data_IF_631234436691
#
_entry.id   IF_631234436691
#
_cell.length_a   1.000
_cell.length_b   1.000
_cell.length_c   1.000
_cell.angle_alpha   90.00
_cell.angle_beta   90.00
_cell.angle_gamma   90.00
#
_symmetry.space_group_name_H-M   'P 1'
#
loop_
_entity.id
_entity.type
_entity.pdbx_description
1 polymer ?
#
# COMPACT_ATOMS: atom_id res chain seq x y z
N UNK A 1 -23.98 4.75 0.96
CA UNK A 1 -23.26 4.87 2.53
C UNK A 1 -24.23 3.63 3.50
N UNK A 2 -23.90 2.30 3.32
CA UNK A 2 -25.09 1.50 3.69
C UNK A 2 -24.47 0.38 4.17
N UNK A 3 -23.01 0.39 4.65
CA UNK A 3 -22.06 -0.56 4.71
C UNK A 3 -22.21 -0.05 6.90
N UNK A 4 -22.47 -1.28 7.58
CA UNK A 4 -22.12 -0.82 8.75
C UNK A 4 -21.16 -1.53 9.50
N UNK A 5 -20.25 -2.07 8.60
CA UNK A 5 -18.75 -2.16 8.66
C UNK A 5 -18.24 -2.35 6.92
N UNK A 6 -17.17 -1.62 7.57
CA UNK A 6 -15.93 -1.68 6.11
C UNK A 6 -14.75 -2.02 6.75
N UNK A 7 -14.28 -3.59 6.32
CA UNK A 7 -13.16 -3.65 6.46
C UNK A 7 -12.12 -3.56 5.27
N UNK A 8 -11.01 -2.77 5.82
CA UNK A 8 -10.34 -2.88 4.66
C UNK A 8 -8.70 -3.73 5.73
N UNK A 9 -8.40 -4.72 4.77
CA UNK A 9 -7.38 -5.60 5.35
C UNK A 9 -5.90 -5.27 5.39
N UNK A 10 -4.96 -4.19 4.70
CA UNK A 10 -4.46 -3.53 4.80
C UNK A 10 -4.61 -2.18 5.15
N UNK A 11 -3.99 -1.41 5.63
CA UNK A 11 -3.76 0.53 6.35
C UNK A 11 -3.65 1.03 5.56
N UNK A 12 -2.69 0.37 4.23
CA UNK A 12 -2.61 0.99 3.28
C UNK A 12 -3.08 1.66 2.16
N UNK A 13 -4.44 0.90 2.43
CA UNK A 13 -5.53 1.44 1.83
C UNK A 13 -5.81 2.46 1.97
N UNK A 14 -5.74 2.81 3.59
CA UNK A 14 -6.40 4.19 4.13
C UNK A 14 -6.11 5.12 3.08
N UNK A 15 -5.47 5.23 1.97
CA UNK A 15 -4.65 6.44 1.48
C UNK A 15 -5.25 6.68 0.07
N UNK A 16 -6.18 5.35 0.21
CA UNK A 16 -7.35 5.57 -1.16
C UNK A 16 -7.38 4.12 -1.86
N UNK A 17 -8.34 3.97 -2.99
CA UNK A 17 -7.97 2.52 -3.74
C UNK A 17 -8.45 3.44 -5.18
N UNK A 18 -7.83 2.92 -5.87
CA UNK A 18 -7.83 2.63 -7.49
C UNK A 18 -8.80 1.71 -7.84
N UNK A 19 -9.42 1.23 -8.49
CA UNK A 19 -10.10 -0.35 -8.94
C UNK A 19 -9.51 -0.13 -9.98
N UNK A 20 -9.79 0.82 -11.23
CA UNK A 20 -9.49 1.06 -12.60
C UNK A 20 -9.12 2.40 -12.96
N UNK A 21 -8.53 2.69 -14.00
CA UNK A 21 -8.24 4.40 -14.29
C UNK A 21 -9.53 5.11 -14.69
N UNK A 22 -10.28 5.11 -15.17
CA UNK A 22 -11.18 6.22 -14.98
C UNK A 22 -12.57 6.28 -13.83
N UNK A 23 -12.45 5.37 -12.60
CA UNK A 23 -12.44 5.33 -11.79
C UNK A 23 -12.14 6.53 -10.40
N UNK A 24 -11.00 7.06 -10.81
CA UNK A 24 -9.86 8.07 -9.64
C UNK A 24 -10.02 7.46 -8.55
N UNK A 25 -9.04 7.87 -7.51
CA UNK A 25 -9.05 7.60 -6.06
C UNK A 25 -10.28 7.67 -5.51
N UNK A 26 -10.83 6.13 -4.94
CA UNK A 26 -11.56 6.11 -3.65
C UNK A 26 -11.43 6.61 -2.70
N UNK A 27 -12.18 6.98 -1.08
CA UNK A 27 -11.70 6.64 -0.14
C UNK A 27 -12.46 5.35 0.65
N UNK A 28 -11.73 4.49 1.17
CA UNK A 28 -11.88 3.45 1.90
C UNK A 28 -13.10 3.25 2.44
N UNK A 29 -13.21 4.56 3.16
CA UNK A 29 -14.36 4.57 4.25
C UNK A 29 -15.94 5.36 3.03
N UNK A 30 -15.50 5.21 1.74
CA UNK A 30 -16.72 5.88 1.26
C UNK A 30 -18.25 5.30 1.66
N UNK A 31 -18.19 4.07 1.50
CA UNK A 31 -19.23 3.56 1.85
C UNK A 31 -19.82 3.07 3.42
N UNK A 32 -18.38 3.31 4.35
CA UNK A 32 -19.17 2.93 5.84
C UNK A 32 -20.23 3.97 5.75
N UNK A 33 -21.33 3.54 6.53
CA UNK A 33 -22.60 4.22 7.03
C UNK A 33 -22.30 5.46 8.09
N UNK A 34 -22.90 6.18 8.23
CA UNK A 34 -23.29 7.43 9.45
C UNK A 34 -23.03 6.72 10.83
N UNK A 35 -22.41 6.69 11.65
CA UNK A 35 -22.47 5.79 12.97
C UNK A 35 -21.31 4.25 12.70
N UNK A 36 -21.21 3.90 11.35
CA UNK A 36 -20.56 2.63 10.71
C UNK A 36 -19.77 2.38 11.46
N UNK A 37 -18.72 1.29 10.90
CA UNK A 37 -17.14 1.11 11.45
C UNK A 37 -16.42 1.15 10.42
N UNK A 38 -15.03 1.68 10.24
CA UNK A 38 -14.09 1.01 9.29
C UNK A 38 -13.26 0.03 10.57
N UNK A 39 -13.16 -0.97 9.95
CA UNK A 39 -12.49 -2.19 10.69
C UNK A 39 -10.70 -2.27 9.70
N UNK A 40 -9.69 -2.02 10.58
CA UNK A 40 -8.50 -2.08 9.89
C UNK A 40 -7.18 -2.70 10.93
N UNK A 41 -6.73 -3.73 10.21
CA UNK A 41 -5.38 -4.32 11.42
C UNK A 41 -4.27 -3.89 10.96
N UNK A 42 -3.44 -3.31 12.15
CA UNK A 42 -2.44 -1.61 11.81
C UNK A 42 -1.29 -2.02 13.49
N UNK A 43 -0.76 -1.81 12.76
CA UNK A 43 0.77 -1.34 14.16
C UNK A 43 0.85 -0.08 14.20
N UNK A 44 -0.25 1.19 13.56
CA UNK A 44 0.04 2.40 13.70
C UNK A 44 -0.95 2.89 14.92
N UNK A 45 -0.96 4.30 15.55
CA UNK A 45 -1.59 4.63 16.20
C UNK A 45 -3.08 4.96 15.36
N UNK A 46 -4.69 4.85 16.27
CA UNK A 46 -5.80 5.39 15.60
C UNK A 46 -5.78 7.24 15.05
N UNK A 47 -4.72 7.79 15.66
CA UNK A 47 -4.77 8.91 15.29
C UNK A 47 -3.72 9.16 14.00
N UNK A 48 -2.83 8.42 13.76
CA UNK A 48 -1.74 8.52 12.46
C UNK A 48 -3.40 8.18 11.04
N UNK A 49 -3.54 6.72 11.89
CA UNK A 49 -4.85 6.64 10.72
C UNK A 49 -6.25 7.52 10.48
N UNK A 50 -6.53 7.90 11.31
CA UNK A 50 -7.09 9.33 11.35
C UNK A 50 -6.80 10.58 10.18
N UNK A 51 -5.54 11.06 10.33
CA UNK A 51 -4.68 11.51 9.82
C UNK A 51 -4.67 11.15 8.09
N UNK A 52 -4.52 9.68 7.70
CA UNK A 52 -4.49 9.41 6.91
C UNK A 52 -5.69 9.00 5.64
N UNK A 53 -6.75 8.66 6.78
CA UNK A 53 -7.98 7.97 5.65
C UNK A 53 -8.73 9.58 5.05
N UNK A 54 -9.13 9.35 4.18
CA UNK A 54 -10.04 11.02 3.71
C UNK A 54 -11.40 11.48 4.38
N UNK A 55 -11.31 12.77 4.81
CA UNK A 55 -12.18 12.91 5.26
C UNK A 55 -13.65 12.60 4.88
N UNK A 56 -14.49 11.98 6.05
CA UNK A 56 -15.86 11.18 5.27
C UNK A 56 -17.43 12.71 5.24
N UNK A 57 -17.26 13.50 6.09
CA UNK A 57 -18.05 14.20 6.28
C UNK A 57 -18.92 13.96 7.09
N UNK A 58 -19.14 12.74 7.59
CA UNK A 58 -20.02 12.17 8.47
C UNK A 58 -19.20 10.79 9.90
N UNK A 59 -19.55 11.35 10.95
CA UNK A 59 -19.04 10.47 12.27
C UNK A 59 -18.95 9.15 11.78
N UNK A 60 -17.89 8.19 11.90
CA UNK A 60 -18.07 7.00 11.83
C UNK A 60 -17.15 6.46 12.89
N UNK A 61 -16.97 4.88 13.30
CA UNK A 61 -15.90 4.29 14.54
C UNK A 61 -14.97 4.02 13.41
N UNK A 62 -13.60 3.89 13.92
CA UNK A 62 -12.51 3.42 14.05
C UNK A 62 -11.83 2.58 14.47
N UNK A 63 -12.02 1.64 14.31
CA UNK A 63 -11.73 -0.15 14.90
C UNK A 63 -10.74 -0.68 14.21
N UNK A 64 -9.75 -1.08 15.27
CA UNK A 64 -8.40 -1.22 14.93
C UNK A 64 -8.00 -2.55 15.63
N UNK A 65 -7.56 -3.18 15.30
CA UNK A 65 -6.34 -4.29 15.73
C UNK A 65 -4.89 -4.54 15.53
N UNK A 66 -4.42 -4.58 16.61
CA UNK A 66 -3.03 -4.76 16.84
C UNK A 66 -1.70 -5.56 15.65
N UNK A 67 -1.66 -5.56 14.53
CA UNK A 67 -0.86 -6.56 13.86
C UNK A 67 -0.74 -5.59 12.30
N UNK A 68 0.55 -6.33 12.19
CA UNK A 68 0.98 -6.06 11.02
C UNK A 68 0.35 -6.70 9.46
N UNK A 69 -0.14 -5.58 8.55
CA UNK A 69 -1.34 -5.91 7.32
C UNK A 69 -0.31 -6.94 7.07
N UNK A 70 -1.25 -7.68 6.48
CA UNK A 70 -1.07 -8.88 5.26
C UNK A 70 -2.07 -9.31 4.27
N UNK A 71 -1.59 -8.88 3.66
CA UNK A 71 -2.75 -9.27 2.53
C UNK A 71 -1.84 -10.80 1.71
N UNK A 72 -0.89 -10.91 1.91
CA UNK A 72 0.06 -12.05 1.55
C UNK A 72 0.27 -13.20 2.72
N UNK A 73 -0.16 -13.13 4.22
CA UNK A 73 -0.24 -13.77 5.25
C UNK A 73 -2.11 -14.43 4.94
N UNK A 74 -2.68 -14.28 4.03
CA UNK A 74 -3.88 -14.47 3.60
C UNK A 74 -3.67 -15.88 2.54
N UNK A 75 -2.72 -15.86 1.94
CA UNK A 75 -2.81 -16.42 0.58
C UNK A 75 -1.51 -17.96 0.63
N UNK A 76 0.06 -16.91 1.26
CA UNK A 76 0.62 -17.54 1.55
C UNK A 76 1.20 -18.10 2.21
N UNK A 77 2.58 -19.03 2.32
CA UNK A 77 3.16 -19.29 3.45
C UNK A 77 3.70 -18.40 4.62
N UNK A 78 3.51 -18.52 6.11
CA UNK A 78 3.49 -18.11 7.02
C UNK A 78 1.99 -17.14 7.22
N UNK A 79 0.95 -18.10 7.34
CA UNK A 79 -0.08 -17.47 7.80
C UNK A 79 -0.20 -16.56 9.33
N UNK A 80 -0.26 -15.71 9.42
CA UNK A 80 -0.19 -14.39 9.98
C UNK A 80 -1.73 -14.25 10.75
N UNK A 81 -2.77 -15.34 10.69
CA UNK A 81 -4.05 -15.35 10.90
C UNK A 81 -4.82 -14.21 10.96
N UNK A 82 -5.11 -13.34 9.78
CA UNK A 82 -5.43 -11.78 9.27
C UNK A 82 -6.80 -11.95 9.42
N UNK A 83 -7.17 -12.98 8.38
CA UNK A 83 -8.21 -13.48 8.38
C UNK A 83 -9.51 -13.87 9.85
N UNK A 84 -8.97 -14.90 10.69
CA UNK A 84 -9.70 -14.65 11.80
C UNK A 84 -9.81 -13.67 12.49
N UNK A 85 -8.70 -13.20 12.58
CA UNK A 85 -8.39 -11.95 13.45
C UNK A 85 -9.47 -11.14 13.12
N UNK A 86 -9.46 -10.54 11.83
CA UNK A 86 -10.64 -9.82 11.51
C UNK A 86 -12.21 -10.13 11.53
N UNK A 87 -12.73 -11.73 11.61
CA UNK A 87 -13.45 -11.86 11.96
C UNK A 87 -14.00 -12.03 13.04
N UNK A 88 -12.94 -12.28 14.06
CA UNK A 88 -13.24 -12.26 15.76
C UNK A 88 -13.60 -10.72 15.99
N UNK A 89 -12.66 -9.86 15.10
CA UNK A 89 -12.73 -8.53 15.51
C UNK A 89 -14.46 -7.95 15.16
N UNK A 90 -14.96 -8.53 13.65
CA UNK A 90 -15.95 -8.27 13.05
C UNK A 90 -16.88 -8.73 13.79
N UNK A 91 -17.03 -9.43 14.69
CA UNK A 91 -17.89 -10.24 15.94
C UNK A 91 -18.48 -9.36 17.03
N UNK A 92 -17.51 -8.88 17.26
CA UNK A 92 -17.42 -7.68 18.32
C UNK A 92 -17.80 -6.24 18.01
N UNK A 93 -17.61 -5.68 16.91
CA UNK A 93 -18.13 -4.52 16.12
C UNK A 93 -19.22 -4.43 15.63
N UNK A 94 -19.75 -6.41 15.04
CA UNK A 94 -21.39 -5.84 14.73
C UNK A 94 -21.75 -7.24 14.92
N UNK A 95 -21.68 -7.52 15.97
CA UNK A 95 -22.72 -8.62 16.63
C UNK A 95 -24.14 -9.00 16.38
N UNK A 96 -24.82 -7.96 15.84
CA UNK A 96 -26.22 -7.81 14.75
C UNK A 96 -25.95 -9.05 13.52
N UNK A 97 -24.44 -9.02 12.80
CA UNK A 97 -24.53 -9.62 11.80
C UNK A 97 -24.08 -11.09 12.31
N UNK A 98 -22.97 -11.45 13.07
CA UNK A 98 -22.13 -12.53 13.18
C UNK A 98 -21.99 -12.30 15.16
N UNK A 99 -22.41 -13.57 15.23
CA UNK A 99 -21.34 -14.09 16.78
C UNK A 99 -20.38 -14.95 16.86
N UNK A 100 -19.70 -14.14 17.90
CA UNK A 100 -18.42 -15.13 18.50
C UNK A 100 -18.29 -16.47 17.85
N UNK A 101 -19.44 -17.43 18.71
CA UNK A 101 -19.18 -18.30 19.01
C UNK A 101 -19.59 -19.31 17.82
N UNK A 102 -20.52 -18.74 16.54
CA UNK A 102 -20.44 -19.16 14.90
C UNK A 102 -19.06 -19.08 14.63
N UNK A 103 -18.14 -18.07 14.70
CA UNK A 103 -16.88 -17.92 13.92
C UNK A 103 -16.14 -18.84 14.66
N UNK A 104 -15.78 -19.26 15.14
CA UNK A 104 -15.44 -20.29 16.32
C UNK A 104 -15.41 -21.45 16.07
N UNK A 105 -16.92 -21.83 15.70
CA UNK A 105 -17.38 -23.49 15.01
C UNK A 105 -17.13 -23.71 14.16
N UNK A 106 -17.01 -23.00 12.77
CA UNK A 106 -16.65 -22.20 11.70
C UNK A 106 -15.23 -22.35 11.41
N UNK A 107 -14.62 -22.10 12.01
CA UNK A 107 -13.13 -22.31 12.41
C UNK A 107 -12.44 -23.35 12.49
N UNK A 108 -13.12 -24.05 13.72
CA UNK A 108 -13.19 -25.53 13.86
C UNK A 108 -12.91 -26.61 12.97
N UNK A 109 -14.00 -26.39 12.44
CA UNK A 109 -14.73 -26.95 11.71
C UNK A 109 -14.33 -27.11 10.53
N UNK A 110 -13.69 -26.11 9.78
CA UNK A 110 -13.15 -25.65 8.80
C UNK A 110 -11.81 -26.35 8.22
N UNK A 111 -11.03 -25.12 9.06
CA UNK A 111 -9.40 -25.63 9.92
C UNK A 111 -8.77 -26.37 10.17
N UNK A 112 -9.81 -27.16 11.44
CA UNK A 112 -9.32 -27.81 12.67
C UNK A 112 -7.95 -27.32 13.51
N UNK A 113 -7.80 -25.69 13.62
CA UNK A 113 -6.59 -25.27 14.20
C UNK A 113 -7.07 -24.16 15.25
N UNK A 114 -6.72 -24.88 16.36
CA UNK A 114 -6.99 -24.42 17.57
C UNK A 114 -6.20 -22.85 17.36
N UNK A 115 -4.99 -22.98 17.01
CA UNK A 115 -4.39 -21.35 16.74
C UNK A 115 -5.09 -20.39 16.24
N UNK A 116 -6.18 -20.49 14.90
CA UNK A 116 -6.74 -19.83 14.23
C UNK A 116 -8.02 -19.20 15.44
N UNK A 117 -8.57 -20.38 16.20
CA UNK A 117 -9.42 -20.30 16.87
C UNK A 117 -9.30 -19.31 18.37
N UNK A 118 -7.77 -19.96 18.81
CA UNK A 118 -7.23 -18.54 19.91
C UNK A 118 -7.04 -16.94 19.34
N UNK A 119 -6.52 -17.12 18.00
CA UNK A 119 -6.20 -16.07 17.44
C UNK A 119 -7.56 -14.70 17.27
N UNK A 120 -8.55 -15.61 16.74
CA UNK A 120 -10.12 -14.85 16.30
C UNK A 120 -10.49 -14.54 17.53
N UNK A 121 -10.36 -15.19 18.76
CA UNK A 121 -10.73 -14.99 20.40
C UNK A 121 -9.85 -13.75 20.98
N UNK A 122 -9.11 -13.64 20.89
CA UNK A 122 -7.73 -12.84 20.90
C UNK A 122 -7.95 -11.19 20.43
N UNK A 123 -8.74 -11.24 19.16
CA UNK A 123 -8.87 -10.02 18.23
C UNK A 123 -10.14 -9.67 18.48
N UNK A 124 -11.42 -10.43 19.04
CA UNK A 124 -12.76 -10.47 19.89
C UNK A 124 -12.32 -9.03 21.22
N UNK A 125 -11.23 -9.65 22.13
CA UNK A 125 -11.13 -9.59 23.29
C UNK A 125 -9.95 -7.72 23.10
N UNK A 126 -8.80 -7.76 22.38
CA UNK A 126 -8.05 -6.53 22.04
C UNK A 126 -9.13 -5.41 21.29
N UNK A 127 -9.73 -6.13 20.45
CA UNK A 127 -9.80 -4.65 19.17
C UNK A 127 -10.54 -3.05 20.12
N UNK A 128 -9.49 -2.47 19.61
CA UNK A 128 -10.02 -0.78 19.61
C UNK A 128 -10.85 -0.07 18.83
N UNK A 129 -11.62 0.63 19.59
CA UNK A 129 -12.28 1.61 18.70
C UNK A 129 -12.15 3.00 19.14
N UNK A 130 -12.15 4.23 18.05
CA UNK A 130 -12.32 5.51 18.08
C UNK A 130 -12.92 5.95 17.56
N UNK A 131 -13.81 7.18 18.11
CA UNK A 131 -14.49 7.65 17.20
C UNK A 131 -13.96 8.69 16.50
N UNK A 132 -14.59 8.74 15.02
CA UNK A 132 -13.85 9.87 14.35
C UNK A 132 -14.93 11.09 13.98
N UNK A 133 -14.76 12.27 14.15
CA UNK A 133 -15.96 13.00 14.05
C UNK A 133 -15.99 13.49 12.28
N UNK A 134 -17.14 14.25 12.04
CA UNK A 134 -17.15 14.84 10.76
C UNK A 134 -16.27 15.58 9.84
N UNK A 135 -15.47 15.93 10.27
CA UNK A 135 -14.58 16.92 9.95
C UNK A 135 -12.67 16.08 10.27
N UNK A 136 -13.08 15.18 11.01
CA UNK A 136 -11.96 14.69 10.83
C UNK A 136 -11.47 13.60 9.77
N UNK A 137 -10.07 13.73 9.52
CA UNK A 137 -9.95 13.00 8.05
C UNK A 137 -8.76 14.10 7.07
N UNK A 138 -8.04 12.88 6.28
CA UNK A 138 -7.23 13.90 5.35
C UNK A 138 -8.20 14.68 4.55
N UNK A 139 -8.14 15.95 4.44
CA UNK A 139 -8.46 16.89 3.38
C UNK A 139 -8.37 17.11 1.89
N UNK A 140 -7.37 15.95 1.64
CA UNK A 140 -7.28 15.78 0.19
C UNK A 140 -8.82 15.49 -0.28
N UNK A 141 -8.57 16.27 -1.87
CA UNK A 141 -9.19 15.76 -2.39
C UNK A 141 -9.08 14.45 -3.59
N UNK A 142 -9.84 13.52 -3.51
CA UNK A 142 -8.98 12.81 -4.20
C UNK A 142 -9.36 12.64 -5.67
N UNK A 143 -8.56 12.56 -6.66
CA UNK A 143 -8.87 12.84 -8.19
C UNK A 143 -9.43 12.13 -8.82
N UNK A 144 -10.13 12.54 -9.77
CA UNK A 144 -11.22 11.86 -10.64
C UNK A 144 -11.04 12.25 -12.05
N UNK A 145 -11.66 11.48 -12.97
CA UNK A 145 -11.48 11.63 -14.33
C UNK A 145 -13.45 11.95 -14.72
N UNK A 146 -13.18 11.75 -15.92
CA UNK A 146 -14.62 12.67 -16.66
C UNK A 146 -14.84 11.26 -17.03
N UNK A 147 -15.71 10.45 -16.81
CA UNK A 147 -16.00 8.77 -17.36
C UNK A 147 -16.97 9.58 -18.72
N UNK A 148 -16.34 8.63 -20.02
CA UNK A 148 -16.75 8.66 -21.22
C UNK A 148 -17.79 7.95 -20.89
N UNK A 149 -19.13 8.90 -21.71
CA UNK A 149 -20.79 8.67 -21.56
C UNK A 149 -20.56 7.55 -23.03
N UNK A 150 -21.82 6.91 -23.43
CA UNK A 150 -21.68 5.77 -24.45
C UNK A 150 -21.66 6.60 -25.56
N UNK A 151 -22.21 7.79 -25.88
CA UNK A 151 -21.96 8.51 -26.96
C UNK A 151 -20.32 9.59 -27.38
N UNK A 152 -19.32 9.32 -26.54
CA UNK A 152 -18.00 9.15 -26.64
C UNK A 152 -17.14 8.44 -26.75
N UNK A 153 -17.58 7.43 -26.76
CA UNK A 153 -16.91 5.89 -27.06
C UNK A 153 -16.67 5.94 -28.74
N UNK A 154 -15.55 5.09 -29.07
CA UNK A 154 -15.09 5.19 -30.19
C UNK A 154 -15.43 4.02 -30.90
N UNK A 155 -15.97 3.34 -31.55
CA UNK A 155 -16.20 1.98 -32.39
C UNK A 155 -15.22 1.38 -32.26
N UNK A 156 -14.82 0.53 -31.77
CA UNK A 156 -13.72 -0.88 -31.83
C UNK A 156 -12.89 -0.46 -30.27
N UNK A 157 -11.85 -1.16 -30.42
CA UNK A 157 -10.74 -1.09 -29.69
C UNK A 157 -9.64 -0.34 -30.41
N UNK A 158 -9.64 1.20 -29.81
CA UNK A 158 -8.54 1.99 -30.59
C UNK A 158 -7.72 2.12 -29.08
N UNK A 159 -6.53 1.57 -29.42
CA UNK A 159 -5.11 1.82 -28.15
C UNK A 159 -4.54 2.97 -28.90
N UNK A 160 -4.42 4.29 -28.20
CA UNK A 160 -3.39 5.13 -28.86
C UNK A 160 -1.95 5.12 -28.42
N UNK A 161 -1.19 4.93 -29.14
CA UNK A 161 0.37 5.13 -28.64
C UNK A 161 0.74 6.41 -27.79
N UNK A 162 1.00 6.29 -26.81
CA UNK A 162 1.63 7.08 -25.60
C UNK A 162 2.98 7.69 -26.10
N UNK A 163 2.78 9.35 -26.22
CA UNK A 163 3.80 10.17 -26.95
C UNK A 163 4.69 9.97 -25.23
N UNK A 164 6.51 10.31 -25.95
CA UNK A 164 7.30 10.77 -25.23
C UNK A 164 6.90 11.85 -24.25
N UNK A 165 7.17 12.07 -23.04
CA UNK A 165 6.90 13.08 -22.37
C UNK A 165 8.14 14.67 -22.21
N UNK A 166 9.47 13.50 -22.06
CA UNK A 166 10.74 14.38 -22.96
C UNK A 166 11.75 13.94 -23.06
N UNK A 167 12.28 14.06 -24.18
CA UNK A 167 13.32 13.37 -24.66
C UNK A 167 13.91 14.57 -24.61
N UNK A 168 15.30 14.44 -23.41
CA UNK A 168 16.32 15.30 -23.46
C UNK A 168 17.69 14.99 -24.44
N UNK A 169 17.57 14.14 -25.54
CA UNK A 169 18.56 13.09 -26.12
C UNK A 169 19.40 12.26 -25.20
N UNK A 170 20.35 12.01 -26.18
CA UNK A 170 21.56 10.77 -25.53
C UNK A 170 22.07 10.90 -24.52
N UNK A 171 22.34 12.31 -23.79
CA UNK A 171 23.31 12.88 -23.07
C UNK A 171 22.04 13.67 -21.68
N UNK A 172 20.66 13.67 -22.15
CA UNK A 172 20.13 14.50 -21.15
C UNK A 172 19.27 14.05 -20.45
N UNK A 173 18.69 12.31 -20.83
CA UNK A 173 18.10 11.55 -20.13
C UNK A 173 16.74 11.40 -20.91
N UNK A 174 15.61 10.25 -20.35
CA UNK A 174 14.06 9.96 -21.16
C UNK A 174 13.55 10.16 -19.78
N UNK A 175 12.40 10.90 -20.31
CA UNK A 175 11.42 10.48 -19.26
C UNK A 175 9.84 9.86 -20.25
N UNK A 176 9.74 8.59 -20.26
CA UNK A 176 8.37 7.75 -20.46
C UNK A 176 7.08 8.74 -20.31
N UNK A 177 6.35 8.81 -21.85
CA UNK A 177 5.11 9.09 -21.70
C UNK A 177 4.02 7.93 -20.67
N UNK A 178 3.01 8.59 -19.61
CA UNK A 178 2.89 7.92 -18.65
C UNK A 178 0.98 8.43 -18.98
N UNK A 179 0.11 7.07 -18.97
CA UNK A 179 -1.39 7.26 -18.86
C UNK A 179 -1.54 8.35 -17.52
N UNK A 180 -1.92 9.42 -17.98
CA UNK A 180 -2.87 10.25 -17.06
C UNK A 180 -4.01 9.91 -16.76
N UNK A 181 -4.76 9.11 -17.07
CA UNK A 181 -5.91 8.48 -16.44
C UNK A 181 -5.37 6.93 -15.67
N UNK A 182 -4.46 6.23 -15.50
CA UNK A 182 -4.17 5.03 -14.49
C UNK A 182 -2.88 5.75 -13.59
N UNK A 183 -2.90 6.29 -12.56
CA UNK A 183 -1.90 6.35 -11.89
C UNK A 183 -1.97 5.05 -10.98
N UNK A 184 -0.39 4.55 -10.37
CA UNK A 184 -0.22 3.10 -9.83
C UNK A 184 0.06 3.17 -8.30
N UNK A 185 0.16 4.05 -8.03
CA UNK A 185 0.64 4.43 -6.43
C UNK A 185 -0.32 4.37 -5.20
N UNK A 186 -1.46 3.62 -5.73
CA UNK A 186 -2.54 3.50 -4.59
C UNK A 186 -2.54 2.26 -4.62
N UNK A 187 -1.90 1.21 -5.34
CA UNK A 187 -1.84 -0.52 -5.61
C UNK A 187 -0.52 -0.71 -4.33
N UNK A 188 0.38 -0.05 -3.96
CA UNK A 188 1.63 -0.02 -3.01
C UNK A 188 1.41 -0.45 -1.65
N UNK A 189 2.11 -1.50 -0.82
CA UNK A 189 2.01 -1.46 0.08
C UNK A 189 3.47 -1.14 0.65
N UNK A 190 4.49 -0.99 -0.95
CA UNK A 190 6.19 -0.37 -0.44
C UNK A 190 6.58 0.73 -1.31
N UNK A 191 7.01 1.15 -1.31
CA UNK A 191 8.30 1.89 -2.33
C UNK A 191 9.83 2.22 -2.75
N UNK A 192 10.62 1.79 -3.49
CA UNK A 192 11.52 2.10 -3.11
C UNK A 192 12.37 3.50 -3.06
N UNK A 193 13.39 3.52 -2.05
CA UNK A 193 13.91 4.77 -1.46
C UNK A 193 15.74 4.37 -2.07
N UNK A 194 16.10 5.53 -2.46
CA UNK A 194 17.49 5.73 -3.68
C UNK A 194 17.98 6.36 -2.66
N UNK A 195 19.53 5.68 -2.68
CA UNK A 195 21.11 6.35 -2.39
C UNK A 195 21.33 6.68 -3.50
N UNK A 196 21.69 7.68 -3.88
CA UNK A 196 22.08 9.03 -4.85
C UNK A 196 23.45 8.39 -4.97
N UNK A 197 24.20 8.97 -3.12
CA UNK A 197 25.69 8.75 -3.33
C UNK A 197 25.89 7.87 -3.67
N UNK A 198 25.32 6.16 -3.36
CA UNK A 198 26.22 5.06 -3.69
C UNK A 198 25.94 4.54 -5.17
N UNK A 199 25.01 5.29 -5.96
CA UNK A 199 24.38 4.59 -7.06
C UNK A 199 25.57 4.80 -8.09
N UNK A 200 25.81 3.75 -8.90
CA UNK A 200 26.80 3.65 -10.21
C UNK A 200 26.44 3.86 -11.48
N UNK A 201 25.02 3.78 -11.64
CA UNK A 201 24.22 4.57 -12.73
C UNK A 201 24.50 3.67 -13.52
N UNK A 202 24.19 2.19 -13.36
CA UNK A 202 24.24 0.58 -14.06
C UNK A 202 23.09 0.55 -15.13
N UNK A 203 22.27 1.53 -14.75
CA UNK A 203 21.06 1.39 -15.44
C UNK A 203 19.72 -0.05 -15.77
N UNK A 204 20.08 -0.83 -14.22
CA UNK A 204 19.70 -2.66 -14.06
C UNK A 204 18.08 -2.01 -13.88
N UNK A 205 17.97 -0.80 -12.77
CA UNK A 205 16.44 -0.37 -12.13
C UNK A 205 15.71 -0.16 -12.65
N UNK A 206 16.11 0.41 -14.03
CA UNK A 206 15.54 1.17 -15.39
C UNK A 206 14.88 0.20 -15.86
N UNK A 207 16.01 -0.70 -16.68
CA UNK A 207 15.90 -1.56 -17.30
C UNK A 207 14.93 -2.76 -17.29
N UNK A 208 14.75 -3.31 -16.29
CA UNK A 208 14.21 -4.20 -15.29
C UNK A 208 12.94 -3.44 -14.45
N UNK A 209 12.54 -2.48 -14.47
CA UNK A 209 11.14 -1.80 -14.30
C UNK A 209 10.03 -2.29 -14.63
N UNK A 210 9.28 -3.34 -14.71
CA UNK A 210 7.86 -3.32 -15.53
C UNK A 210 7.40 -2.41 -15.67
N UNK A 211 6.85 -1.44 -15.33
CA UNK A 211 6.14 -0.40 -15.19
C UNK A 211 7.24 1.12 -15.93
N UNK A 212 8.46 1.01 -16.45
CA UNK A 212 8.96 2.08 -16.66
C UNK A 212 8.63 2.84 -16.30
N UNK A 213 8.92 2.83 -14.70
CA UNK A 213 8.60 4.37 -13.62
C UNK A 213 9.62 5.15 -13.21
N UNK A 214 11.08 4.74 -13.84
CA UNK A 214 12.12 5.64 -13.35
C UNK A 214 12.86 6.54 -14.89
N UNK A 215 12.43 7.99 -14.28
CA UNK A 215 13.01 8.83 -15.04
C UNK A 215 14.75 9.06 -15.22
N UNK A 216 15.03 9.04 -16.32
CA UNK A 216 16.63 9.44 -16.53
C UNK A 216 16.86 10.97 -16.17
N UNK A 217 17.48 11.38 -15.11
CA UNK A 217 17.65 12.63 -14.79
C UNK A 217 19.25 13.35 -15.35
N UNK A 218 19.04 14.60 -15.73
CA UNK A 218 19.86 15.42 -16.18
C UNK A 218 21.62 15.09 -15.79
N UNK A 219 21.74 14.68 -14.68
CA UNK A 219 23.09 14.27 -14.08
C UNK A 219 23.38 12.61 -14.66
N UNK A 220 22.08 11.61 -14.74
CA UNK A 220 22.28 10.25 -15.03
C UNK A 220 21.99 9.29 -14.12
N UNK A 221 21.34 9.97 -12.70
CA UNK A 221 20.93 9.24 -12.03
C UNK A 221 19.16 8.67 -12.87
N UNK A 222 18.64 7.70 -11.92
CA UNK A 222 17.29 6.95 -12.23
C UNK A 222 16.47 7.09 -11.21
N UNK A 223 15.59 8.65 -11.14
CA UNK A 223 14.90 8.90 -10.27
C UNK A 223 13.60 8.37 -10.50
N UNK A 224 12.89 7.37 -9.44
CA UNK A 224 11.59 6.64 -9.65
C UNK A 224 10.21 7.98 -9.61
N UNK A 225 9.34 7.59 -10.91
CA UNK A 225 8.47 8.71 -9.87
C UNK A 225 7.09 7.61 -9.42
N UNK A 226 7.40 8.47 -8.06
CA UNK A 226 6.19 7.33 -6.99
C UNK A 226 4.29 7.84 -7.38
N UNK A 227 4.14 8.76 -8.51
CA UNK A 227 3.03 8.33 -9.08
C UNK A 227 2.54 7.15 -9.98
N UNK A 228 3.69 7.00 -10.51
CA UNK A 228 3.68 5.35 -11.43
C UNK A 228 4.24 4.14 -11.26
N UNK A 229 4.98 4.15 -9.91
CA UNK A 229 5.40 3.02 -9.09
C UNK A 229 4.54 1.89 -8.66
N UNK A 230 4.88 1.02 -9.23
CA UNK A 230 3.46 -0.15 -8.30
C UNK A 230 4.07 -0.76 -7.03
N UNK A 231 5.03 -0.23 -6.69
CA UNK A 231 5.99 -0.57 -5.17
C UNK A 231 5.98 -2.32 -6.00
N UNK A 232 6.54 -2.90 -6.77
CA UNK A 232 7.09 -4.50 -7.73
C UNK A 232 8.36 -4.80 -6.28
N UNK A 233 9.09 -3.92 -6.10
CA UNK A 233 10.20 -4.32 -5.80
C UNK A 233 11.74 -4.62 -6.44
N UNK A 234 11.15 -4.88 -7.66
CA UNK A 234 12.13 -5.28 -9.05
C UNK A 234 13.47 -4.34 -8.86
N UNK A 235 13.68 -3.30 -8.90
CA UNK A 235 14.79 -1.91 -9.12
C UNK A 235 15.34 -3.02 -7.78
N UNK A 236 15.08 -3.04 -6.50
CA UNK A 236 16.34 -3.48 -5.51
C UNK A 236 16.73 -4.01 -5.97
N UNK A 237 16.07 -5.68 -6.43
CA UNK A 237 16.47 -7.36 -6.30
C UNK A 237 17.22 -7.20 -7.24
N UNK A 238 17.51 -6.40 -8.24
CA UNK A 238 18.57 -6.21 -9.47
C UNK A 238 19.37 -5.36 -9.40
N UNK A 239 19.87 -4.38 -8.08
CA UNK A 239 20.10 -3.43 -8.15
C UNK A 239 22.18 -4.37 -7.66
N UNK A 240 23.00 -3.81 -8.37
CA UNK A 240 24.38 -4.43 -7.61
C UNK A 240 24.91 -4.01 -6.66
N UNK A 241 24.74 -2.64 -6.24
CA UNK A 241 25.01 -1.83 -5.30
C UNK A 241 24.05 -2.16 -3.60
N UNK A 242 24.34 -3.09 -2.93
CA UNK A 242 23.93 -3.14 -1.83
C UNK A 242 23.86 -1.49 -1.26
N UNK A 243 22.51 -2.24 -0.80
CA UNK A 243 21.45 -0.90 -0.15
C UNK A 243 21.42 0.68 -0.90
N UNK A 244 21.87 0.50 -1.94
CA UNK A 244 21.42 1.75 -3.13
C UNK A 244 19.76 2.10 -3.29
N UNK A 245 18.77 0.71 -3.35
CA UNK A 245 17.89 0.72 -3.41
C UNK A 245 16.81 -0.02 -2.41
N UNK A 246 16.22 0.73 -1.42
CA UNK A 246 15.28 -0.18 -0.27
C UNK A 246 13.88 0.35 -0.34
N UNK A 247 13.09 -0.84 -0.11
CA UNK A 247 12.17 -0.70 -0.42
C UNK A 247 11.25 -0.37 0.71
N UNK A 248 10.62 0.24 1.44
CA UNK A 248 10.25 0.99 2.90
C UNK A 248 8.82 0.99 2.09
N UNK A 249 7.87 0.57 3.41
CA UNK A 249 6.74 0.19 3.80
C UNK A 249 5.67 1.83 3.05
N UNK A 250 4.77 2.02 2.66
CA UNK A 250 4.10 2.77 1.80
C UNK A 250 3.93 3.78 3.03
N UNK A 251 3.31 3.06 3.79
CA UNK A 251 2.64 4.38 5.40
C UNK A 251 3.53 4.89 5.64
N UNK A 252 4.61 5.24 5.73
CA UNK A 252 5.88 5.87 6.04
C UNK A 252 6.09 7.18 5.00
N UNK A 253 5.27 7.22 4.06
CA UNK A 253 5.37 8.52 3.26
C UNK A 253 3.87 9.31 3.01
N UNK A 254 4.25 10.70 3.09
CA UNK A 254 2.75 11.51 2.79
C UNK A 254 2.65 11.83 1.64
N UNK A 255 3.68 12.12 0.57
CA UNK A 255 3.47 12.37 -1.25
C UNK A 255 4.10 11.17 -1.75
N UNK A 256 4.18 11.51 -3.18
CA UNK A 256 5.18 10.92 -4.03
C UNK A 256 5.79 12.11 -4.86
N UNK A 257 6.39 13.05 -3.94
CA UNK A 257 7.63 13.76 -4.74
C UNK A 257 8.68 13.03 -5.60
N UNK A 258 9.56 14.18 -5.90
CA UNK A 258 10.76 13.38 -6.61
C UNK A 258 11.66 13.21 -5.16
N UNK A 259 12.58 12.12 -5.49
CA UNK A 259 13.51 11.81 -4.06
C UNK A 259 14.80 12.65 -5.05
N UNK A 260 14.90 12.42 -6.34
CA UNK A 260 16.42 13.24 -6.65
C UNK A 260 15.87 14.32 -6.83
N UNK A 261 15.21 15.30 -7.00
CA UNK A 261 15.05 16.77 -7.04
C UNK A 261 15.02 17.36 -5.28
N UNK A 262 14.81 16.54 -4.23
CA UNK A 262 15.51 16.80 -3.27
C UNK A 262 16.89 16.24 -2.50
N UNK A 263 16.96 15.39 -2.70
CA UNK A 263 18.94 15.00 -2.70
C UNK A 263 19.78 16.31 -3.46
N UNK A 264 19.32 16.74 -4.96
CA UNK A 264 20.24 17.48 -5.51
C UNK A 264 19.84 19.08 -4.64
N UNK A 265 19.07 19.29 -3.92
CA UNK A 265 18.41 20.34 -3.42
C UNK A 265 19.34 20.39 -2.01
N UNK A 266 19.09 19.40 -1.51
CA UNK A 266 19.71 19.35 0.17
C UNK A 266 20.04 17.69 0.60
N UNK A 267 21.58 17.20 0.13
CA UNK A 267 22.11 16.44 0.30
C UNK A 267 21.90 15.89 1.49
N UNK A 268 22.51 16.54 2.37
CA UNK A 268 22.80 15.66 3.70
C UNK A 268 21.74 15.70 4.00
N UNK A 269 20.63 17.11 4.17
CA UNK A 269 18.93 16.67 4.56
C UNK A 269 18.17 15.51 4.02
N UNK A 270 18.14 15.16 2.66
CA UNK A 270 17.76 14.03 2.14
C UNK A 270 18.33 12.73 2.72
N UNK A 271 20.05 12.41 3.02
CA UNK A 271 20.63 11.61 3.51
C UNK A 271 19.99 10.98 5.00
N UNK A 272 19.48 12.65 5.77
CA UNK A 272 19.21 12.45 7.11
C UNK A 272 17.60 11.53 7.21
N UNK A 273 16.69 12.26 5.86
CA UNK A 273 15.42 11.75 5.77
C UNK A 273 15.37 9.93 4.85
N UNK A 274 16.53 10.08 4.43
CA UNK A 274 16.72 8.12 3.61
C UNK A 274 16.65 7.60 4.71
N UNK A 275 18.12 7.46 5.61
CA UNK A 275 18.29 6.95 6.88
C UNK A 275 17.36 6.72 8.00
N UNK A 276 16.29 7.60 8.24
CA UNK A 276 15.16 7.89 9.29
C UNK A 276 14.13 6.78 8.12
N UNK A 277 13.94 7.03 7.05
CA UNK A 277 12.98 6.23 6.58
C UNK A 277 13.43 4.30 6.30
N UNK A 278 14.43 4.19 5.91
CA UNK A 278 15.44 2.85 6.03
C UNK A 278 15.16 2.01 7.37
N UNK A 279 15.85 2.81 8.82
CA UNK A 279 16.30 2.64 9.90
C UNK A 279 14.48 2.38 10.36
N UNK A 280 13.60 2.65 10.46
CA UNK A 280 11.87 2.21 10.98
C UNK A 280 11.37 1.55 10.10
N UNK A 281 11.62 1.03 9.07
CA UNK A 281 11.45 -0.21 8.26
C UNK A 281 11.34 -1.20 8.55
N UNK A 282 9.81 -1.82 9.14
CA UNK A 282 9.83 -3.14 9.86
C UNK A 282 10.46 -4.25 8.35
N UNK A 283 10.86 -5.48 9.04
CA UNK A 283 11.06 -6.62 8.11
C UNK A 283 10.12 -6.83 6.68
N UNK A 284 10.51 -6.78 6.03
CA UNK A 284 9.58 -6.80 4.51
C UNK A 284 9.35 -8.67 5.08
N UNK A 285 7.60 -8.90 4.88
CA UNK A 285 7.04 -10.39 5.37
C UNK A 285 6.36 -10.67 3.74
N UNK A 286 6.56 -10.32 3.32
CA UNK A 286 5.77 -10.49 1.50
C UNK A 286 6.86 -10.36 0.67
N UNK A 287 6.75 -11.33 -0.35
CA UNK A 287 7.28 -11.04 -1.98
C UNK A 287 8.27 -11.91 -1.96
N UNK A 288 9.26 -12.38 -3.21
CA UNK A 288 10.13 -13.42 -3.22
C UNK A 288 11.51 -12.24 -3.05
N UNK A 289 12.24 -12.85 -2.12
CA UNK A 289 13.23 -12.00 -1.94
C UNK A 289 14.65 -12.49 -2.65
N UNK A 290 14.60 -14.00 -2.80
CA UNK A 290 15.37 -15.00 -4.14
C UNK A 290 14.25 -16.04 -3.85
N UNK A 291 15.02 -17.00 -5.07
CA UNK A 291 14.55 -18.15 -5.03
C UNK A 291 15.22 -19.23 -3.62
N UNK A 292 14.47 -19.72 -2.99
CA UNK A 292 14.69 -20.44 -2.15
C UNK A 292 14.40 -19.83 -0.68
N UNK A 293 13.91 -18.47 -0.43
CA UNK A 293 13.45 -18.33 1.13
C UNK A 293 12.46 -18.44 1.97
N UNK A 294 11.67 -18.87 1.00
CA UNK A 294 10.82 -20.15 1.90
C UNK A 294 10.86 -21.00 2.71
N UNK A 295 12.01 -21.58 1.93
CA UNK A 295 12.76 -23.08 2.96
C UNK A 295 13.38 -22.57 3.61
N UNK A 296 14.51 -21.72 3.58
CA UNK A 296 15.27 -20.98 4.54
C UNK A 296 14.12 -20.74 5.51
N UNK A 297 13.15 -20.06 5.40
CA UNK A 297 12.01 -19.73 6.63
C UNK A 297 10.90 -20.92 7.09
N UNK A 298 11.18 -21.57 6.50
CA UNK A 298 10.58 -22.75 7.31
C UNK A 298 11.41 -23.43 8.44
N UNK A 299 12.70 -23.73 8.00
CA UNK A 299 14.02 -24.47 8.09
C UNK A 299 14.14 -23.56 9.54
N UNK A 300 13.71 -22.46 9.90
CA UNK A 300 14.13 -21.61 11.01
C UNK A 300 12.84 -21.36 11.90
N UNK A 301 11.92 -21.65 11.20
CA UNK A 301 10.83 -21.79 12.48
C UNK A 301 11.21 -22.61 13.67
N UNK A 302 10.97 -22.39 14.46
CA UNK A 302 11.12 -22.20 16.29
C UNK A 302 9.36 -23.68 15.82
N UNK A 303 10.02 -25.01 16.21
CA UNK A 303 8.82 -26.14 16.46
C UNK A 303 7.97 -26.16 17.51
#
# INVERSE_FOLDING_TARGET
>A
DNNDVTIACDDTLCKGVESWAWYGLQPINKLTAEGGTLLIPTTQSANKLIGTVHRKGAPYNLSTIKGKASFSGLFVFKDDHTDVRLLGALAKVAPHVITLDAILEVIEEQWKDKKKVASAKKAYEEIESTEVGAEQGNDEEPFSFDLPGYTKMEECLVIRGQKVEKDVGRDGGYVPGRNEAFKKFSTRTMRPVINFDTCTKCTLCWLHCPDTCFDITPDGFYDANMESCCGCGKCESVCPVEDCLTMVNEEAFDDNASQWEMWIKDKEGYIDWMTGKITNNPVREHGFHHVGGYVEEIANEPS
#
